data_IF_646040207453
#
_entry.id   IF_646040207453
#
_cell.length_a   1.000
_cell.length_b   1.000
_cell.length_c   1.000
_cell.angle_alpha   90.00
_cell.angle_beta   90.00
_cell.angle_gamma   90.00
#
_symmetry.space_group_name_H-M   'P 1'
#
loop_
_entity.id
_entity.type
_entity.pdbx_description
1 polymer ?
#
# COMPACT_ATOMS: atom_id res chain seq x y z
N UNK A 1 -25.35 -28.67 8.77
CA UNK A 1 -24.21 -27.66 9.00
C UNK A 1 -23.86 -26.61 9.39
N UNK A 2 -24.82 -25.64 9.05
CA UNK A 2 -25.15 -23.95 9.07
C UNK A 2 -25.72 -24.21 10.68
N UNK A 3 -26.78 -24.87 10.93
CA UNK A 3 -27.37 -24.70 12.67
C UNK A 3 -26.58 -25.61 13.24
N UNK A 4 -25.66 -26.55 12.92
CA UNK A 4 -24.64 -26.82 14.20
C UNK A 4 -23.53 -26.20 14.61
N UNK A 5 -23.24 -25.28 13.62
CA UNK A 5 -21.93 -23.85 13.96
C UNK A 5 -22.69 -22.78 14.15
N UNK A 6 -24.08 -22.85 14.58
CA UNK A 6 -24.80 -21.16 14.74
C UNK A 6 -24.45 -20.29 13.67
N UNK A 7 -24.09 -20.51 12.60
CA UNK A 7 -23.75 -19.66 11.33
C UNK A 7 -24.57 -19.42 10.29
N UNK A 8 -24.55 -18.35 10.08
CA UNK A 8 -25.62 -17.86 8.75
C UNK A 8 -25.67 -18.64 7.44
N UNK A 9 -26.16 -19.10 6.91
CA UNK A 9 -26.16 -20.36 5.59
C UNK A 9 -25.70 -19.57 4.38
N UNK A 10 -25.78 -18.10 4.60
CA UNK A 10 -24.83 -17.06 3.06
C UNK A 10 -23.13 -17.66 3.53
N UNK A 11 -22.95 -17.82 4.97
CA UNK A 11 -21.42 -17.61 5.33
C UNK A 11 -20.93 -18.99 4.87
N UNK A 12 -21.89 -19.86 5.23
CA UNK A 12 -21.15 -21.95 5.11
C UNK A 12 -21.40 -21.80 3.47
N UNK A 13 -22.23 -21.28 2.76
CA UNK A 13 -22.21 -21.06 0.96
C UNK A 13 -21.40 -20.35 0.41
N UNK A 14 -20.79 -19.36 1.32
CA UNK A 14 -19.80 -18.46 0.31
C UNK A 14 -18.58 -19.34 0.66
N UNK A 15 -18.04 -19.91 2.09
CA UNK A 15 -17.26 -20.55 2.36
C UNK A 15 -16.91 -21.97 1.24
N UNK A 16 -18.11 -22.49 1.02
CA UNK A 16 -17.91 -23.92 0.18
C UNK A 16 -17.60 -23.35 -1.43
N UNK A 17 -17.91 -22.34 -2.00
CA UNK A 17 -18.23 -21.74 -3.14
C UNK A 17 -16.53 -21.20 -3.12
N UNK A 18 -16.18 -20.60 -2.02
CA UNK A 18 -14.49 -19.99 -2.38
C UNK A 18 -13.79 -21.18 -2.11
N UNK A 19 -14.07 -22.68 -1.24
CA UNK A 19 -13.41 -23.27 -1.30
C UNK A 19 -13.22 -24.47 -2.78
N UNK A 20 -14.04 -24.57 -3.20
CA UNK A 20 -13.93 -24.75 -5.05
C UNK A 20 -13.85 -24.24 -5.45
N UNK A 21 -13.51 -22.96 -5.89
CA UNK A 21 -13.19 -21.77 -6.83
C UNK A 21 -11.66 -21.93 -6.83
N UNK A 22 -11.02 -21.66 -5.27
CA UNK A 22 -10.00 -21.31 -5.17
C UNK A 22 -8.92 -22.57 -4.31
N UNK A 23 -9.74 -23.43 -3.94
CA UNK A 23 -9.04 -24.67 -2.86
C UNK A 23 -8.44 -24.00 -1.70
N UNK A 24 -9.10 -22.83 -1.16
CA UNK A 24 -8.99 -22.17 0.23
C UNK A 24 -10.11 -21.30 0.98
N UNK A 25 -10.07 -21.01 2.32
CA UNK A 25 -11.10 -20.57 2.81
C UNK A 25 -10.00 -19.28 3.64
N UNK A 26 -9.33 -18.55 2.86
CA UNK A 26 -8.61 -17.73 3.45
C UNK A 26 -9.03 -16.77 2.62
N UNK A 27 -9.03 -15.88 3.92
CA UNK A 27 -9.59 -14.23 3.12
C UNK A 27 -8.13 -14.05 2.45
N UNK A 28 -8.67 -13.14 1.27
CA UNK A 28 -7.67 -12.29 0.45
C UNK A 28 -7.67 -10.80 1.44
N UNK A 29 -6.33 -10.68 1.78
CA UNK A 29 -5.86 -9.40 2.35
C UNK A 29 -6.53 -7.92 1.81
N UNK A 30 -6.65 -7.15 2.38
CA UNK A 30 -7.27 -5.71 1.83
C UNK A 30 -6.21 -5.04 1.76
N UNK A 31 -5.98 -4.72 0.21
CA UNK A 31 -4.93 -3.64 -0.32
C UNK A 31 -4.86 -1.89 0.55
N UNK A 32 -5.53 -1.61 1.28
CA UNK A 32 -5.65 -0.88 2.06
C UNK A 32 -6.18 0.20 1.10
N UNK A 33 -5.54 1.75 1.19
CA UNK A 33 -6.04 2.76 0.56
C UNK A 33 -4.82 3.15 -0.33
N UNK A 34 -4.99 3.00 -1.75
CA UNK A 34 -3.83 3.55 -2.16
C UNK A 34 -2.50 4.50 -2.06
N UNK A 35 -1.53 4.73 -2.19
CA UNK A 35 -0.87 5.75 -2.09
C UNK A 35 -1.30 6.95 -2.93
N UNK A 36 -0.99 7.96 -2.28
CA UNK A 36 -0.57 9.15 -3.23
C UNK A 36 0.31 8.96 -4.35
N UNK A 37 1.27 8.67 -3.97
CA UNK A 37 2.39 8.85 -5.06
C UNK A 37 2.37 7.55 -5.61
N UNK A 38 2.59 7.92 -6.74
CA UNK A 38 2.87 6.74 -8.16
C UNK A 38 4.43 6.29 -8.06
N UNK A 39 4.75 4.66 -8.86
CA UNK A 39 5.98 4.41 -8.16
C UNK A 39 6.71 5.21 -9.29
N UNK A 40 6.38 5.92 -10.65
CA UNK A 40 6.81 7.24 -11.41
C UNK A 40 7.73 8.08 -10.37
N UNK A 41 6.75 8.77 -9.19
CA UNK A 41 6.62 10.12 -8.18
C UNK A 41 8.03 9.56 -7.02
N UNK A 42 7.85 8.08 -7.27
CA UNK A 42 8.68 7.96 -5.98
C UNK A 42 10.53 7.81 -7.12
N UNK A 43 10.61 7.20 -7.86
CA UNK A 43 11.69 7.31 -8.58
C UNK A 43 11.93 8.84 -8.94
N UNK A 44 10.98 9.72 -9.09
CA UNK A 44 11.53 11.02 -9.35
C UNK A 44 12.35 11.46 -7.65
N UNK A 45 11.17 11.47 -6.77
CA UNK A 45 11.71 11.63 -5.17
C UNK A 45 13.58 11.29 -5.17
N UNK A 46 13.65 9.65 -5.47
CA UNK A 46 14.66 9.20 -5.06
C UNK A 46 15.65 9.67 -6.09
N UNK A 47 15.57 9.83 -7.17
CA UNK A 47 16.93 10.77 -8.70
C UNK A 47 17.00 12.00 -7.81
N UNK A 48 16.46 12.50 -7.17
CA UNK A 48 16.46 14.23 -6.31
C UNK A 48 17.27 13.89 -5.49
N UNK A 49 17.25 13.13 -4.21
CA UNK A 49 17.76 12.84 -3.33
C UNK A 49 19.17 12.34 -4.08
N UNK A 50 19.61 10.89 -4.79
CA UNK A 50 20.96 10.70 -5.34
C UNK A 50 21.05 11.60 -5.93
N UNK A 51 20.72 13.10 -6.59
CA UNK A 51 21.84 13.57 -7.36
C UNK A 51 22.32 15.02 -6.33
N UNK A 52 21.36 15.04 -4.83
CA UNK A 52 22.18 15.65 -3.84
C UNK A 52 21.40 15.20 -2.72
N UNK A 53 22.14 14.77 -1.80
CA UNK A 53 21.63 14.23 -0.61
C UNK A 53 21.52 15.04 0.90
N UNK A 54 21.61 16.07 0.57
CA UNK A 54 21.01 17.43 1.64
C UNK A 54 20.12 17.93 1.15
N UNK A 55 19.54 17.74 -0.30
CA UNK A 55 18.56 18.30 -0.41
C UNK A 55 17.36 18.66 0.72
N UNK A 56 16.47 19.63 0.60
CA UNK A 56 15.83 19.99 2.05
C UNK A 56 14.13 19.24 0.97
N UNK A 57 13.43 18.65 2.20
CA UNK A 57 12.26 17.93 2.04
C UNK A 57 11.20 18.57 1.51
N UNK A 58 10.93 19.80 1.66
CA UNK A 58 10.54 20.86 1.12
C UNK A 58 10.66 21.32 -0.65
N UNK A 59 12.25 21.23 -0.79
CA UNK A 59 12.63 21.28 -2.44
C UNK A 59 12.16 20.08 -3.26
N UNK A 60 12.66 18.78 -2.77
CA UNK A 60 11.69 17.82 -3.45
C UNK A 60 9.98 17.46 -3.41
N UNK A 61 9.27 18.11 -2.46
CA UNK A 61 7.90 17.93 -2.50
C UNK A 61 7.67 19.00 -4.14
N UNK A 62 8.73 20.17 -4.21
CA UNK A 62 8.30 21.53 -5.47
C UNK A 62 8.92 20.61 -6.18
N UNK A 63 9.46 19.74 -6.54
CA UNK A 63 10.33 18.71 -7.88
C UNK A 63 9.71 18.16 -8.65
N UNK A 64 8.25 17.41 -7.68
CA UNK A 64 7.21 16.60 -8.04
C UNK A 64 6.06 17.49 -8.16
N UNK A 65 5.34 16.88 -9.29
CA UNK A 65 3.91 17.25 -9.28
C UNK A 65 2.85 17.01 -8.75
N UNK A 66 2.99 16.17 -8.08
CA UNK A 66 2.19 15.21 -7.00
C UNK A 66 2.05 16.13 -5.86
N UNK A 67 1.19 16.75 -5.26
CA UNK A 67 1.16 17.55 -4.17
C UNK A 67 0.97 16.54 -3.05
N UNK A 68 2.34 17.03 -2.15
CA UNK A 68 2.52 16.11 -1.09
C UNK A 68 3.10 16.58 0.07
N UNK A 69 2.59 16.20 1.50
CA UNK A 69 3.07 16.55 2.68
C UNK A 69 4.73 16.54 2.75
N UNK A 70 5.52 17.03 3.57
CA UNK A 70 6.64 16.57 3.90
C UNK A 70 7.01 15.10 5.03
N UNK A 71 6.21 15.00 5.45
CA UNK A 71 6.02 13.72 6.65
C UNK A 71 5.55 12.36 4.96
N UNK A 72 4.84 12.64 4.28
CA UNK A 72 4.41 11.62 2.73
C UNK A 72 6.26 11.36 2.08
N UNK A 73 6.96 12.52 1.76
CA UNK A 73 8.33 12.58 1.09
C UNK A 73 9.45 11.50 2.09
N UNK A 74 9.61 12.27 3.46
CA UNK A 74 9.90 11.34 4.70
C UNK A 74 9.75 9.78 4.71
N UNK A 75 8.47 9.45 4.51
CA UNK A 75 7.91 8.51 5.01
C UNK A 75 8.59 7.16 3.71
N UNK A 76 8.57 7.93 2.13
CA UNK A 76 8.52 7.26 1.01
C UNK A 76 10.06 7.12 1.33
N UNK A 77 11.21 8.21 1.99
CA UNK A 77 12.93 7.45 1.82
C UNK A 77 12.80 6.72 2.88
N UNK A 78 12.20 6.60 3.43
CA UNK A 78 12.58 5.59 4.68
C UNK A 78 11.96 4.00 3.57
N UNK A 79 11.14 4.23 3.35
CA UNK A 79 10.78 2.88 2.72
C UNK A 79 12.01 2.54 1.75
N UNK A 80 12.60 3.42 1.07
CA UNK A 80 13.68 2.92 0.13
C UNK A 80 15.07 3.09 0.68
N UNK A 81 14.83 3.16 1.81
CA UNK A 81 16.16 2.68 2.69
C UNK A 81 17.35 4.11 2.74
N UNK A 82 16.79 5.11 2.21
CA UNK A 82 17.84 6.20 2.04
C UNK A 82 17.83 7.39 3.29
N UNK A 83 17.03 7.13 3.94
CA UNK A 83 16.74 8.14 5.19
C UNK A 83 16.69 7.19 6.64
N UNK A 84 16.84 7.31 7.62
CA UNK A 84 17.14 6.49 9.08
C UNK A 84 16.54 7.75 10.05
#
# INVERSE_FOLDING_TARGET
IANLYNVHRATVHRIVKLYKEKGTVEKKKNPGRPRILSDRDVRAVVGVVHKNRRVALADIAHAIPTKVSKSTIRRTLHRQGIFS
#
